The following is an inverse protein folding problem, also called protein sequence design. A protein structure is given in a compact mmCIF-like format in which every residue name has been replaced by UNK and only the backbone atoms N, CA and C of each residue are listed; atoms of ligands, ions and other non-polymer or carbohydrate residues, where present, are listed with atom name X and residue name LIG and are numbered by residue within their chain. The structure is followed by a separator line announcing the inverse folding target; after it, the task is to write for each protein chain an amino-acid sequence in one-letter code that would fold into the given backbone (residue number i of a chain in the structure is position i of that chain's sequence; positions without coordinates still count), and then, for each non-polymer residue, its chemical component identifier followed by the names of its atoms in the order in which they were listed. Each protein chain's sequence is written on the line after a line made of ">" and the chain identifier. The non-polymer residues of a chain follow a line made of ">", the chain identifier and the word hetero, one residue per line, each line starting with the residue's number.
data_IF_339755867858
#
_entry.id   IF_339755867858
#
_cell.length_a   1.000
_cell.length_b   1.000
_cell.length_c   1.000
_cell.angle_alpha   90.00
_cell.angle_beta   90.00
_cell.angle_gamma   90.00
#
_symmetry.space_group_name_H-M   'P 1'
#
loop_
_entity.id
_entity.type
_entity.pdbx_description
1 polymer ?
#
# COMPACT_ATOMS: atom_id res chain seq x y z
N UNK A 1 -25.69 12.00 9.88
CA UNK A 1 -26.05 10.37 9.21
C UNK A 1 -25.11 9.98 8.02
N UNK A 2 -25.28 11.15 6.94
CA UNK A 2 -24.86 10.81 5.70
C UNK A 2 -23.07 10.77 6.50
N UNK A 3 -22.43 11.74 6.67
CA UNK A 3 -21.00 12.23 6.87
C UNK A 3 -20.92 10.40 7.93
N UNK A 4 -21.38 9.93 8.72
CA UNK A 4 -21.51 8.28 9.36
C UNK A 4 -21.50 7.32 8.51
N UNK A 5 -22.31 7.22 8.02
CA UNK A 5 -22.27 6.28 6.69
C UNK A 5 -21.50 6.64 5.34
N UNK A 6 -20.93 7.43 5.02
CA UNK A 6 -19.44 7.52 4.32
C UNK A 6 -18.42 7.02 5.08
N UNK A 7 -18.08 7.72 6.19
CA UNK A 7 -16.92 7.22 7.22
C UNK A 7 -16.92 5.52 7.56
N UNK A 8 -18.05 5.11 7.88
CA UNK A 8 -18.18 3.79 7.84
C UNK A 8 -17.84 2.85 6.71
N UNK A 9 -18.33 2.95 5.25
CA UNK A 9 -17.96 2.76 4.36
C UNK A 9 -16.15 2.97 4.07
N UNK A 10 -15.22 4.28 3.92
CA UNK A 10 -14.03 4.35 4.05
C UNK A 10 -13.32 3.66 5.12
N UNK A 11 -14.31 3.12 6.50
CA UNK A 11 -13.21 2.34 7.56
C UNK A 11 -13.69 0.76 6.99
N UNK A 12 -14.41 0.54 6.20
CA UNK A 12 -14.51 -0.91 5.89
C UNK A 12 -13.84 -1.29 4.36
N UNK A 13 -13.50 -0.31 3.79
CA UNK A 13 -12.54 -0.34 2.50
C UNK A 13 -11.20 -0.73 2.90
N UNK A 14 -10.78 0.26 3.72
CA UNK A 14 -9.61 0.21 4.41
C UNK A 14 -9.59 -1.10 5.81
N UNK A 15 -10.38 -1.84 6.34
CA UNK A 15 -10.26 -3.12 6.94
C UNK A 15 -9.93 -4.28 6.19
N UNK A 16 -10.72 -4.20 5.14
CA UNK A 16 -11.02 -5.37 4.26
C UNK A 16 -9.41 -5.41 3.47
N UNK A 17 -8.94 -4.52 2.87
CA UNK A 17 -7.59 -4.23 2.50
C UNK A 17 -6.47 -4.96 3.64
N UNK A 18 -6.57 -4.22 4.80
CA UNK A 18 -5.59 -4.44 5.90
C UNK A 18 -5.88 -6.52 6.31
N UNK A 19 -6.93 -7.05 6.13
CA UNK A 19 -7.81 -8.41 6.03
C UNK A 19 -7.05 -9.28 5.05
N UNK A 20 -7.46 -8.67 3.94
CA UNK A 20 -7.28 -9.12 2.81
C UNK A 20 -5.85 -9.96 3.05
N UNK A 21 -4.54 -8.85 3.51
CA UNK A 21 -2.99 -9.56 3.46
C UNK A 21 -3.02 -10.34 4.50
N UNK A 22 -3.88 -10.37 6.10
CA UNK A 22 -3.86 -11.65 6.37
C UNK A 22 -4.66 -12.60 6.37
N UNK A 23 -5.31 -12.67 5.51
CA UNK A 23 -6.61 -14.21 4.95
C UNK A 23 -5.39 -14.74 3.91
N UNK A 24 -4.35 -14.15 3.03
CA UNK A 24 -3.41 -14.38 2.28
C UNK A 24 -2.06 -15.04 3.23
N UNK A 25 -1.95 -14.55 4.34
CA UNK A 25 -0.91 -15.06 5.04
C UNK A 25 -1.59 -16.69 5.73
N UNK A 26 -2.41 -16.53 6.37
CA UNK A 26 -3.33 -17.47 6.78
C UNK A 26 -3.16 -18.76 5.62
N UNK A 27 -3.78 -18.15 4.73
CA UNK A 27 -3.86 -19.16 3.52
C UNK A 27 -2.37 -19.96 2.90
N UNK A 28 -1.28 -19.49 2.81
CA UNK A 28 0.24 -19.43 2.70
C UNK A 28 0.21 -20.78 3.83
N UNK A 29 -0.45 -20.94 5.05
CA UNK A 29 -0.09 -22.19 6.05
C UNK A 29 -0.58 -23.34 5.96
N UNK A 30 -1.48 -23.92 4.78
CA UNK A 30 -1.88 -24.51 3.94
C UNK A 30 -0.83 -24.97 3.31
N UNK A 31 0.17 -24.54 2.97
CA UNK A 31 0.98 -25.12 1.46
C UNK A 31 1.86 -26.03 2.39
N UNK A 32 2.64 -27.13 1.33
CA UNK A 32 3.22 -28.16 1.70
C UNK A 32 4.33 -27.72 2.57
N UNK A 33 5.37 -26.49 2.27
CA UNK A 33 6.34 -25.96 3.34
C UNK A 33 5.71 -24.84 4.08
N UNK A 34 4.88 -25.35 4.53
CA UNK A 34 4.23 -23.98 4.99
C UNK A 34 4.91 -23.02 6.10
N UNK A 35 5.68 -23.37 6.70
CA UNK A 35 7.13 -22.39 7.57
C UNK A 35 7.46 -22.08 6.51
N UNK A 36 7.84 -22.03 6.03
CA UNK A 36 9.40 -21.28 4.72
C UNK A 36 8.12 -20.31 4.34
N UNK A 37 6.89 -20.68 3.57
CA UNK A 37 6.08 -20.16 3.00
C UNK A 37 5.49 -18.73 3.84
N UNK A 38 4.73 -18.80 4.97
CA UNK A 38 4.82 -18.08 5.88
C UNK A 38 5.48 -16.99 6.14
N UNK A 39 6.78 -17.77 6.65
CA UNK A 39 8.26 -16.69 7.04
C UNK A 39 8.47 -15.91 6.16
N UNK A 40 8.82 -16.07 5.07
CA UNK A 40 8.93 -15.34 3.78
C UNK A 40 7.07 -14.51 3.35
N UNK A 41 6.66 -15.06 3.24
CA UNK A 41 5.41 -13.93 2.69
C UNK A 41 5.13 -12.90 4.04
N UNK A 42 5.64 -13.62 5.57
CA UNK A 42 5.65 -12.17 6.28
C UNK A 42 6.53 -11.28 6.25
N UNK A 43 7.69 -11.49 5.92
CA UNK A 43 8.68 -10.54 5.81
C UNK A 43 8.49 -9.47 4.83
N UNK A 44 8.19 -10.35 3.88
CA UNK A 44 7.49 -9.55 2.68
C UNK A 44 6.13 -8.44 2.54
N UNK A 45 5.32 -8.73 3.44
CA UNK A 45 4.26 -8.18 3.69
C UNK A 45 4.61 -7.35 5.07
N UNK A 46 5.64 -7.29 6.15
CA UNK A 46 6.27 -6.33 7.03
C UNK A 46 7.18 -5.33 6.21
N UNK A 47 7.62 -5.28 5.20
CA UNK A 47 8.43 -4.53 4.09
C UNK A 47 7.36 -3.64 3.50
N UNK A 48 6.03 -4.20 2.85
CA UNK A 48 5.27 -3.73 2.24
C UNK A 48 4.42 -2.98 3.13
N UNK A 49 3.90 -3.24 4.26
CA UNK A 49 3.69 -2.47 5.70
C UNK A 49 4.40 -1.45 5.98
N UNK A 50 5.65 -0.92 5.84
CA UNK A 50 6.33 -0.33 6.39
C UNK A 50 6.13 1.17 5.22
N UNK A 51 6.23 0.26 3.74
CA UNK A 51 6.15 1.37 3.18
C UNK A 51 4.81 1.87 2.49
N UNK A 52 3.77 0.90 3.10
CA UNK A 52 2.06 2.14 2.97
C UNK A 52 2.13 2.95 3.57
N UNK A 53 2.58 3.36 4.24
CA UNK A 53 2.42 4.19 5.07
C UNK A 53 2.96 5.84 4.64
N UNK A 54 3.37 5.78 3.88
CA UNK A 54 3.74 6.79 2.86
C UNK A 54 2.50 7.15 1.60
N UNK A 55 1.67 5.87 1.31
CA UNK A 55 0.73 6.32 0.44
C UNK A 55 -0.59 6.39 0.94
N UNK A 56 -0.53 5.67 2.52
CA UNK A 56 -1.81 6.19 3.40
C UNK A 56 -1.48 7.99 3.54
N UNK A 57 -0.56 8.29 4.24
CA UNK A 57 -0.14 9.73 4.31
C UNK A 57 -0.70 10.26 3.31
N UNK A 58 -0.54 10.16 1.87
CA UNK A 58 -0.72 10.70 0.54
C UNK A 58 -2.46 10.65 0.82
N UNK A 59 -3.46 9.60 0.78
CA UNK A 59 -4.36 9.13 0.90
C UNK A 59 -5.20 10.35 2.31
N UNK A 60 -4.46 10.81 2.95
CA UNK A 60 -4.81 11.65 4.01
C UNK A 60 -4.70 12.75 3.39
N UNK A 61 -3.23 13.59 2.86
CA UNK A 61 -3.16 14.81 2.71
C UNK A 61 -4.11 15.03 1.42
N UNK A 62 -4.25 14.19 0.11
CA UNK A 62 -4.65 14.55 -1.10
C UNK A 62 -6.58 14.64 -0.58
N UNK A 63 -7.08 13.74 0.11
CA UNK A 63 -8.02 14.17 0.46
C UNK A 63 -8.59 15.42 0.82
N UNK A 64 -8.23 15.43 2.17
CA UNK A 64 -8.39 17.13 2.74
C UNK A 64 -8.25 18.04 1.66
N UNK A 65 -6.76 18.24 0.88
CA UNK A 65 -6.95 18.89 -0.04
C UNK A 65 -7.63 19.55 -1.10
N UNK A 66 -8.27 17.93 -2.11
CA UNK A 66 -9.48 18.16 -2.74
C UNK A 66 -10.51 18.44 -2.13
N UNK A 67 -10.81 17.98 -0.66
CA UNK A 67 -12.21 18.56 -0.14
C UNK A 67 -12.41 19.99 -0.08
N UNK A 68 -10.99 20.62 -0.16
CA UNK A 68 -11.13 22.16 0.14
C UNK A 68 -11.04 22.51 -1.04
N UNK A 69 -10.03 21.87 -1.79
CA UNK A 69 -10.64 23.08 -3.29
C UNK A 69 -12.02 22.62 -4.06
N UNK A 70 -12.46 21.74 -3.94
CA UNK A 70 -13.88 21.26 -3.75
C UNK A 70 -14.96 22.24 -3.45
N UNK A 71 -15.15 22.19 -1.78
CA UNK A 71 -15.76 23.07 -1.21
C UNK A 71 -15.36 24.67 -1.66
N UNK A 72 -14.59 25.19 -2.04
CA UNK A 72 -14.03 26.44 -2.63
C UNK A 72 -14.80 26.64 -4.10
N UNK A 73 -15.52 25.76 -4.89
CA UNK A 73 -15.98 25.57 -6.39
C UNK A 73 -14.85 25.48 -7.19
N UNK A 74 -13.86 25.34 -6.63
CA UNK A 74 -12.10 24.93 -7.69
C UNK A 74 -12.14 23.73 -8.11
N UNK A 75 -12.95 23.52 -9.17
CA UNK A 75 -12.44 22.02 -9.38
C UNK A 75 -11.25 21.64 -9.99
N UNK A 76 -10.37 23.12 -10.92
CA UNK A 76 -9.52 22.98 -11.50
C UNK A 76 -8.65 22.64 -10.54
N UNK A 77 -8.35 23.45 -9.09
CA UNK A 77 -7.57 23.19 -7.76
C UNK A 77 -7.10 21.52 -7.49
N UNK A 78 -8.79 20.88 -7.57
CA UNK A 78 -9.00 19.76 -6.89
C UNK A 78 -8.10 18.46 -7.90
N UNK A 79 -8.58 18.68 -9.19
CA UNK A 79 -8.01 18.08 -10.22
C UNK A 79 -6.37 18.26 -10.62
N UNK A 80 -5.47 19.61 -9.86
CA UNK A 80 -4.28 19.41 -9.80
C UNK A 80 -3.54 19.03 -8.61
N UNK A 81 -4.00 19.22 -7.37
CA UNK A 81 -3.75 18.41 -6.13
C UNK A 81 -4.12 16.58 -6.76
N UNK A 82 -4.87 16.32 -7.15
CA UNK A 82 -4.77 14.94 -7.67
C UNK A 82 -4.01 14.59 -8.34
N UNK A 83 -3.41 15.59 -9.28
CA UNK A 83 -2.12 14.88 -10.70
C UNK A 83 -0.79 15.17 -9.32
N UNK A 84 -0.75 15.95 -8.81
CA UNK A 84 0.49 16.27 -7.97
C UNK A 84 0.91 14.96 -6.64
N UNK A 85 -0.32 14.72 -5.96
CA UNK A 85 -0.02 13.89 -5.12
C UNK A 85 0.18 12.53 -5.89
N UNK A 86 -0.45 11.95 -7.19
CA UNK A 86 -0.45 11.05 -8.01
C UNK A 86 0.98 10.74 -8.18
N UNK A 87 1.68 11.79 -9.00
CA UNK A 87 2.63 11.72 -9.68
C UNK A 87 4.10 11.89 -8.83
N UNK A 88 3.67 12.87 -7.48
CA UNK A 88 4.71 12.28 -6.38
C UNK A 88 4.94 10.82 -5.59
N UNK A 89 3.64 9.84 -5.42
CA UNK A 89 3.63 9.41 -5.06
C UNK A 89 4.33 7.98 -6.17
N UNK A 90 3.50 8.15 -6.97
CA UNK A 90 4.34 7.05 -7.77
C UNK A 90 5.60 7.37 -8.17
N UNK A 91 6.51 8.63 -7.96
CA UNK A 91 8.27 8.75 -7.90
C UNK A 91 8.40 7.83 -6.90
N UNK A 92 8.25 8.36 -5.92
CA UNK A 92 8.64 7.51 -4.53
C UNK A 92 8.12 5.86 -5.02
N UNK A 93 7.10 5.78 -5.00
CA UNK A 93 6.93 3.85 -5.35
C UNK A 93 7.77 3.67 -6.00
N UNK A 94 8.20 4.12 -7.30
CA UNK A 94 9.52 3.74 -8.14
C UNK A 94 10.96 3.93 -7.45
N UNK A 95 10.62 4.49 -6.68
CA UNK A 95 12.11 4.53 -5.65
C UNK A 95 12.61 3.41 -5.03
N UNK A 96 11.06 3.39 -4.11
CA UNK A 96 11.12 1.81 -3.38
C UNK A 96 11.05 0.68 -4.01
N UNK A 97 10.62 0.37 -5.05
CA UNK A 97 10.59 -0.84 -6.17
C UNK A 97 11.87 -0.95 -6.81
N UNK A 98 12.57 -0.04 -7.17
CA UNK A 98 14.25 -0.05 -8.04
C UNK A 98 14.76 -0.08 -6.06
N UNK A 99 14.97 0.34 -5.13
CA UNK A 99 15.52 -0.27 -3.86
C UNK A 99 15.68 -1.45 -3.77
N UNK A 100 14.22 -2.01 -3.09
CA UNK A 100 13.65 -3.21 -3.14
C UNK A 100 14.23 -4.26 -3.83
N UNK A 101 14.65 -4.05 -5.22
CA UNK A 101 15.11 -4.69 -6.08
C UNK A 101 16.60 -5.31 -6.11
N UNK A 102 17.44 -4.33 -5.94
CA UNK A 102 18.46 -3.49 -5.97
C UNK A 102 19.08 -4.29 -4.60
N UNK A 103 18.68 -4.16 -3.35
CA UNK A 103 19.07 -4.64 -2.28
C UNK A 103 18.36 -6.52 -1.97
N UNK A 104 17.99 -7.02 -2.73
CA UNK A 104 16.80 -7.96 -2.44
C UNK A 104 17.67 -9.63 -1.75
N UNK A 105 18.61 -9.29 -2.80
CA UNK A 105 19.51 -10.50 -1.47
C UNK A 105 20.11 -9.87 -0.16
N UNK A 106 20.17 -9.14 -0.04
CA UNK A 106 20.45 -8.04 1.86
C UNK A 106 19.01 -8.16 2.46
N UNK A 107 17.74 -7.69 1.63
CA UNK A 107 16.52 -7.82 2.59
C UNK A 107 16.15 -8.87 3.49
N UNK A 108 16.38 -10.04 3.26
CA UNK A 108 16.37 -11.14 4.17
C UNK A 108 17.07 -11.22 5.41
N UNK A 109 18.34 -10.95 5.66
CA UNK A 109 18.96 -10.95 6.56
C UNK A 109 18.99 -10.29 7.46
N UNK A 110 17.94 -8.91 7.31
CA UNK A 110 17.94 -8.19 8.30
C UNK A 110 16.50 -8.89 9.39
N UNK A 111 15.58 -9.97 8.84
CA UNK A 111 14.80 -10.46 9.48
C UNK A 111 14.73 -12.10 9.94
N UNK A 112 15.71 -12.86 9.60
CA UNK A 112 16.08 -13.69 9.54
C UNK A 112 17.60 -14.59 9.22
N UNK A 113 17.75 -15.44 10.03
CA UNK A 113 19.27 -16.37 10.43
C UNK A 113 19.19 -17.21 9.20
N UNK A 114 18.11 -17.47 8.45
CA UNK A 114 17.22 -19.07 7.67
C UNK A 114 17.63 -18.86 6.11
N UNK A 115 18.93 -19.45 5.79
CA UNK A 115 19.05 -19.43 4.53
C UNK A 115 18.00 -19.78 3.59
N UNK A 116 17.30 -20.82 4.11
CA UNK A 116 15.99 -21.22 3.50
C UNK A 116 14.83 -20.28 3.01
N UNK A 117 14.51 -19.70 4.16
CA UNK A 117 13.68 -18.36 4.16
C UNK A 117 14.02 -17.59 3.47
N UNK A 118 15.46 -16.73 3.36
CA UNK A 118 16.18 -15.50 2.90
C UNK A 118 15.81 -16.33 1.36
N UNK A 119 16.54 -17.21 0.55
CA UNK A 119 16.42 -17.35 -1.00
C UNK A 119 14.71 -17.47 -1.31
N UNK A 120 13.85 -17.69 -0.18
CA UNK A 120 12.43 -17.46 -0.59
C UNK A 120 11.76 -16.10 -0.61
N UNK A 121 12.37 -15.40 0.13
CA UNK A 121 12.06 -13.77 0.01
C UNK A 121 12.58 -13.41 -1.31
N UNK A 122 14.32 -13.71 -1.69
CA UNK A 122 14.73 -13.08 -2.60
C UNK A 122 13.76 -13.33 -3.73
N UNK A 123 13.36 -14.66 -3.90
CA UNK A 123 12.29 -15.23 -5.17
C UNK A 123 11.03 -14.56 -5.05
N UNK A 124 10.81 -14.00 -3.88
CA UNK A 124 9.62 -12.73 -3.57
C UNK A 124 10.28 -11.76 -4.01
N UNK A 125 11.08 -11.13 -4.01
CA UNK A 125 11.27 -9.88 -4.17
C UNK A 125 10.97 -9.28 -5.60
N UNK A 126 10.82 -9.88 -6.41
CA UNK A 126 10.53 -8.94 -7.84
C UNK A 126 8.80 -8.73 -7.86
N UNK A 127 8.05 -9.96 -7.24
CA UNK A 127 6.90 -9.75 -6.93
C UNK A 127 6.71 -8.27 -6.04
N UNK A 128 7.38 -8.27 -4.71
CA UNK A 128 7.47 -7.55 -3.98
C UNK A 128 7.41 -5.85 -4.54
N UNK A 129 8.81 -5.80 -5.21
CA UNK A 129 8.89 -4.66 -5.74
C UNK A 129 7.40 -3.77 -6.74
N UNK A 130 6.74 -4.60 -7.85
CA UNK A 130 5.26 -4.46 -8.44
C UNK A 130 4.43 -4.26 -7.24
N UNK A 131 4.28 -5.49 -6.05
CA UNK A 131 3.32 -4.73 -5.47
C UNK A 131 3.55 -3.30 -4.92
N UNK A 132 4.47 -3.14 -4.32
CA UNK A 132 5.22 -1.74 -3.72
C UNK A 132 4.58 -0.80 -4.96
N UNK A 133 4.92 -0.90 -6.27
CA UNK A 133 4.90 0.01 -7.43
C UNK A 133 3.53 0.07 -7.26
N UNK A 134 2.47 -1.09 -7.46
CA UNK A 134 1.15 -0.34 -7.79
C UNK A 134 0.23 -0.01 -6.36
N UNK A 135 0.66 -0.08 -5.40
CA UNK A 135 0.14 0.05 -4.25
C UNK A 135 0.64 1.52 -3.57
N UNK A 136 1.57 2.20 -4.51
CA UNK A 136 1.99 3.31 -4.13
C UNK A 136 0.92 4.35 -4.89
N UNK A 137 -0.73 4.18 -5.76
CA UNK A 137 -0.62 5.17 -6.54
C UNK A 137 -2.50 4.68 -6.10
N UNK A 138 -2.67 3.55 -5.39
CA UNK A 138 -3.98 3.40 -5.41
C UNK A 138 -4.65 4.02 -4.12
N UNK A 139 -3.61 4.26 -2.76
CA UNK A 139 -4.51 4.88 -1.72
C UNK A 139 -4.11 6.46 -2.09
N UNK A 140 -3.53 6.86 -2.69
CA UNK A 140 -3.69 8.25 -3.37
C UNK A 140 -4.85 8.38 -4.26
N UNK A 141 -5.34 7.28 -5.38
CA UNK A 141 -6.75 7.86 -5.82
C UNK A 141 -7.85 7.37 -4.48
N UNK A 142 -7.64 5.97 -3.83
CA UNK A 142 -9.41 6.50 -2.39
C UNK A 142 -9.16 7.74 -1.81
N UNK A 143 -7.79 8.35 -1.41
CA UNK A 143 -8.17 9.91 -1.05
C UNK A 143 -8.78 10.80 -1.40
N UNK A 144 -8.80 11.00 -3.02
CA UNK A 144 -9.01 11.78 -3.79
C UNK A 144 -10.79 11.37 -3.78
N UNK A 145 -11.24 9.87 -3.77
CA UNK A 145 -12.52 9.52 -3.95
C UNK A 145 -13.57 10.16 -2.46
N UNK A 146 -12.44 9.65 -1.68
CA UNK A 146 -12.55 10.24 -0.02
C UNK A 146 -12.96 11.60 0.52
N UNK A 147 -12.00 12.46 -0.47
CA UNK A 147 -11.93 13.80 -0.06
C UNK A 147 -13.30 14.55 -1.25
N UNK A 148 -13.33 13.87 -1.99
CA UNK A 148 -14.62 14.15 -3.08
C UNK A 148 -15.94 13.58 -3.26
N UNK A 149 -16.02 12.87 -1.37
CA UNK A 149 -17.13 12.30 -1.41
C UNK A 149 -18.00 11.02 -1.73
N UNK A 150 -16.94 10.52 -3.04
CA UNK A 150 -17.28 9.33 -3.67
C UNK A 150 -16.81 8.15 -3.07
N UNK A 151 -17.31 8.28 -1.86
CA UNK A 151 -16.43 6.89 -0.92
C UNK A 151 -17.91 5.48 -0.74
N UNK A 152 -19.03 5.99 -1.55
CA UNK A 152 -20.36 4.92 -1.16
C UNK A 152 -20.92 4.15 -2.73
#
# INVERSE_FOLDING_TARGET
>A
WEFAKLSASSGVMLCLEYWYYRILIVMTGSLKDAKIAVDSLSICMSINGLEMMIPLAFFAGTGVRVANELGAGNGKGARFAMIISVAESLIIGIIFSVLIIFLHDQIGWIFTSSETVIKAVNNLSILLAFTILLNSVQPVLSGVAVGSGWQS
#
